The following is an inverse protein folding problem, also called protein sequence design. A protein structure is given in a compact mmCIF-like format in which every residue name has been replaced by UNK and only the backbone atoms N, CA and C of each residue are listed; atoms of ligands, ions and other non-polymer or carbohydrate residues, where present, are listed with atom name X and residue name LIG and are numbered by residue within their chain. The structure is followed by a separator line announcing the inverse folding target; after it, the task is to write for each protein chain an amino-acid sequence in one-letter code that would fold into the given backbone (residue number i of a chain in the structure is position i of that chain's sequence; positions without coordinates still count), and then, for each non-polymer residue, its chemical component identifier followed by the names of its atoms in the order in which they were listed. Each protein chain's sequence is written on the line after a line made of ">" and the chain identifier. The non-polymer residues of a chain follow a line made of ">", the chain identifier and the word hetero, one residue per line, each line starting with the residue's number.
data_IF_945654471556
#
_entry.id   IF_945654471556
#
_cell.length_a   1.000
_cell.length_b   1.000
_cell.length_c   1.000
_cell.angle_alpha   90.00
_cell.angle_beta   90.00
_cell.angle_gamma   90.00
#
_symmetry.space_group_name_H-M   'P 1'
#
loop_
_entity.id
_entity.type
_entity.pdbx_description
1 polymer ?
#
# COMPACT_ATOMS: atom_id res chain seq x y z
N UNK A 1 -1.47 18.60 -14.88
CA UNK A 1 -1.42 17.55 -15.09
C UNK A 1 -2.75 16.91 -15.67
N UNK A 2 -3.15 15.77 -16.49
CA UNK A 2 -4.64 15.19 -16.59
C UNK A 2 -4.97 14.01 -15.33
N UNK A 3 -5.59 14.46 -15.10
CA UNK A 3 -6.58 13.18 -13.65
C UNK A 3 -6.02 12.05 -14.96
N UNK A 4 -5.55 10.90 -14.39
CA UNK A 4 -5.87 9.54 -14.58
C UNK A 4 -7.36 9.33 -14.55
N UNK A 5 -8.22 9.20 -15.93
CA UNK A 5 -9.28 8.94 -16.19
C UNK A 5 -9.16 7.27 -15.55
N UNK A 6 -9.99 6.78 -14.14
CA UNK A 6 -10.66 5.45 -13.63
C UNK A 6 -10.85 5.20 -15.01
N UNK A 7 -10.65 4.12 -15.52
CA UNK A 7 -11.34 3.07 -17.00
C UNK A 7 -12.16 2.38 -15.27
N UNK A 8 -13.67 2.34 -14.96
CA UNK A 8 -14.10 1.88 -14.57
C UNK A 8 -14.88 0.60 -15.35
N UNK A 9 -14.30 0.25 -16.54
CA UNK A 9 -14.46 -0.88 -17.34
C UNK A 9 -13.67 -2.06 -17.23
N UNK A 10 -12.83 -2.20 -16.12
CA UNK A 10 -11.64 -2.94 -15.94
C UNK A 10 -12.56 -4.02 -15.07
N UNK A 11 -12.25 -5.19 -14.97
CA UNK A 11 -12.35 -6.00 -13.97
C UNK A 11 -11.72 -5.82 -12.70
N UNK A 12 -12.70 -6.13 -11.70
CA UNK A 12 -11.90 -6.05 -10.31
C UNK A 12 -11.85 -4.59 -9.83
N UNK A 13 -11.98 -3.75 -10.47
CA UNK A 13 -11.49 -2.11 -10.08
C UNK A 13 -12.44 -1.36 -8.62
N UNK A 14 -13.46 -2.48 -8.40
CA UNK A 14 -13.96 -2.09 -7.16
C UNK A 14 -13.31 -2.20 -5.94
N UNK A 15 -12.55 -4.01 -6.39
CA UNK A 15 -11.84 -4.58 -5.03
C UNK A 15 -9.85 -4.01 -5.54
N UNK A 16 -9.95 -3.39 -6.48
CA UNK A 16 -8.78 -2.60 -6.64
C UNK A 16 -8.61 -1.33 -5.85
N UNK A 17 -10.00 -0.49 -5.60
CA UNK A 17 -10.11 0.40 -5.30
C UNK A 17 -9.94 -0.02 -3.82
N UNK A 18 -10.60 -0.84 -3.14
CA UNK A 18 -10.39 -0.97 -1.70
C UNK A 18 -8.65 -1.45 -1.30
N UNK A 19 -7.83 -2.50 -2.54
CA UNK A 19 -6.72 -2.34 -1.89
C UNK A 19 -5.91 -0.92 -1.58
N UNK A 20 -6.01 -0.17 -2.89
CA UNK A 20 -4.94 1.16 -2.72
C UNK A 20 -5.20 1.97 -4.35
N UNK A 21 -4.42 3.14 -4.29
CA UNK A 21 -5.00 3.88 -4.95
C UNK A 21 -3.40 3.89 -5.96
N UNK A 22 -3.66 2.79 -6.81
CA UNK A 22 -2.09 2.79 -7.75
C UNK A 22 -2.13 3.34 -9.24
N UNK A 23 -1.25 3.19 -9.97
CA UNK A 23 -1.27 4.34 -10.87
C UNK A 23 -1.52 3.63 -12.17
N UNK A 24 -1.40 1.83 -11.56
CA UNK A 24 -1.57 0.52 -12.69
C UNK A 24 -2.43 -0.16 -11.83
N UNK A 25 -3.26 -1.18 -11.94
CA UNK A 25 -4.07 -2.62 -11.47
C UNK A 25 -3.40 -3.87 -12.30
N UNK A 26 -2.77 -4.62 -11.53
CA UNK A 26 -2.44 -5.93 -11.93
C UNK A 26 -3.54 -7.05 -10.85
N UNK A 27 -3.43 -8.41 -11.51
CA UNK A 27 -4.17 -9.10 -11.41
C UNK A 27 -3.51 -9.85 -10.12
N UNK A 28 -2.21 -9.76 -9.93
CA UNK A 28 -0.89 -10.09 -9.25
C UNK A 28 -1.50 -9.70 -7.59
N UNK A 29 -1.83 -8.34 -7.82
CA UNK A 29 -2.21 -7.65 -6.47
C UNK A 29 -3.01 -8.26 -5.24
N UNK A 30 -4.10 -9.16 -6.19
CA UNK A 30 -4.80 -9.95 -5.35
C UNK A 30 -4.69 -11.21 -4.92
N UNK A 31 -3.38 -12.03 -5.74
CA UNK A 31 -3.19 -12.92 -4.33
C UNK A 31 -2.13 -12.38 -3.41
N UNK A 32 -1.22 -11.19 -4.32
CA UNK A 32 0.06 -10.56 -3.11
C UNK A 32 -1.58 -9.46 -1.57
N UNK A 33 -2.25 -9.36 -1.92
CA UNK A 33 -2.97 -8.41 -0.60
C UNK A 33 -4.02 -9.34 0.27
N UNK A 34 -4.40 -9.89 -0.60
CA UNK A 34 -4.97 -11.76 0.23
C UNK A 34 -3.96 -12.23 1.27
N UNK A 35 -2.65 -12.28 0.91
CA UNK A 35 -1.64 -12.83 1.65
C UNK A 35 -1.48 -11.29 2.58
N UNK A 36 -1.16 -10.41 2.37
CA UNK A 36 -0.97 -8.96 3.03
C UNK A 36 -2.22 -9.49 4.34
N UNK A 37 -3.71 -9.54 3.72
CA UNK A 37 -4.36 -9.31 5.01
C UNK A 37 -4.82 -10.24 6.11
N UNK A 38 -4.65 -11.40 5.16
CA UNK A 38 -3.96 -12.67 6.36
C UNK A 38 -3.29 -12.31 7.16
N UNK A 39 -1.93 -12.48 6.56
CA UNK A 39 -0.85 -12.22 7.74
C UNK A 39 -1.08 -11.10 8.82
N UNK A 40 -1.23 -9.93 8.22
CA UNK A 40 -1.81 -8.51 9.40
C UNK A 40 -3.18 -9.06 10.11
N UNK A 41 -4.12 -9.69 9.22
CA UNK A 41 -5.12 -9.83 10.91
C UNK A 41 -4.46 -10.64 11.79
N UNK A 42 -3.22 -11.95 11.58
CA UNK A 42 -3.03 -13.07 12.51
C UNK A 42 -2.31 -12.27 13.35
N UNK A 43 -1.23 -11.23 13.15
CA UNK A 43 -0.39 -10.80 14.04
C UNK A 43 -0.93 -9.34 14.36
N UNK A 44 -2.07 -9.18 14.27
CA UNK A 44 -2.83 -8.33 15.01
C UNK A 44 -4.08 -7.96 15.61
N UNK A 45 -4.40 -9.53 15.50
CA UNK A 45 -5.95 -9.46 15.78
C UNK A 45 -6.24 -9.19 16.89
N UNK A 46 -5.13 -9.10 18.20
CA UNK A 46 -5.89 -9.04 19.46
C UNK A 46 -5.50 -7.50 20.09
N UNK A 47 -4.87 -6.69 18.67
CA UNK A 47 -5.06 -5.15 19.35
C UNK A 47 -5.75 -4.20 17.78
N UNK A 48 -6.68 -5.36 17.25
CA UNK A 48 -7.21 -4.94 16.22
C UNK A 48 -8.75 -4.53 16.93
N UNK A 49 -9.80 -3.76 16.69
CA UNK A 49 -11.25 -3.68 16.52
C UNK A 49 -12.04 -4.54 15.45
N UNK A 50 -12.77 -5.21 16.57
CA UNK A 50 -13.41 -6.48 15.79
C UNK A 50 -14.11 -6.01 14.69
N UNK A 51 -14.71 -4.42 14.43
CA UNK A 51 -15.46 -4.75 13.13
C UNK A 51 -14.68 -3.74 11.84
N UNK A 52 -13.15 -3.21 12.44
CA UNK A 52 -11.77 -3.14 11.71
C UNK A 52 -11.33 -4.96 11.19
N UNK A 53 -11.10 -5.97 12.23
CA UNK A 53 -11.03 -6.84 11.69
C UNK A 53 -11.88 -8.14 10.75
N UNK A 54 -13.34 -7.96 10.65
CA UNK A 54 -14.54 -8.32 10.18
C UNK A 54 -14.34 -7.39 8.55
N UNK A 55 -13.98 -6.19 8.83
CA UNK A 55 -13.54 -5.47 7.21
C UNK A 55 -12.16 -6.49 6.50
N UNK A 56 -10.94 -6.42 7.23
CA UNK A 56 -10.02 -7.56 6.82
C UNK A 56 -10.66 -8.87 6.43
N UNK A 57 -11.11 -9.23 6.92
CA UNK A 57 -12.14 -10.89 7.02
C UNK A 57 -12.71 -10.56 5.55
N UNK A 58 -13.50 -9.81 5.21
CA UNK A 58 -14.29 -9.40 3.82
C UNK A 58 -13.34 -8.99 3.12
N UNK A 59 -12.19 -8.24 3.16
CA UNK A 59 -11.53 -8.13 2.00
C UNK A 59 -10.80 -9.30 1.48
N UNK A 60 -10.61 -10.45 2.51
CA UNK A 60 -10.20 -11.38 2.21
C UNK A 60 -10.75 -12.21 1.35
N UNK A 61 -12.57 -12.19 1.60
CA UNK A 61 -13.54 -13.30 1.20
C UNK A 61 -13.66 -12.47 -0.24
N UNK A 62 -13.78 -11.25 -0.44
CA UNK A 62 -14.12 -10.32 -1.77
C UNK A 62 -12.86 -11.10 -3.03
N UNK A 63 -11.49 -11.17 -2.39
CA UNK A 63 -10.20 -11.04 -3.21
C UNK A 63 -10.48 -13.03 -3.31
N UNK A 64 -10.56 -13.50 -2.71
CA UNK A 64 -10.39 -15.05 -2.44
C UNK A 64 -11.51 -15.70 -3.83
N UNK A 65 -12.56 -15.17 -3.98
CA UNK A 65 -13.53 -15.24 -4.79
C UNK A 65 -13.22 -14.91 -6.27
N UNK A 66 -12.71 -13.68 -6.04
CA UNK A 66 -12.16 -12.92 -7.56
C UNK A 66 -10.66 -13.80 -8.14
N UNK A 67 -9.70 -13.94 -7.95
CA UNK A 67 -8.52 -14.45 -7.69
C UNK A 67 -8.59 -16.13 -8.26
N UNK A 68 -10.33 -16.68 -8.35
CA UNK A 68 -9.82 -17.81 -9.18
C UNK A 68 -9.82 -17.80 -10.86
N UNK A 69 -8.84 -18.93 -11.10
CA UNK A 69 -8.21 -18.89 -12.63
C UNK A 69 -7.49 -17.80 -12.75
N UNK A 70 -7.42 -16.74 -12.33
CA UNK A 70 -6.50 -15.61 -12.36
C UNK A 70 -4.99 -16.35 -12.87
N UNK A 71 -3.94 -15.70 -13.81
CA UNK A 71 -2.61 -15.43 -13.71
C UNK A 71 -1.90 -14.37 -13.33
N UNK A 72 -0.76 -15.37 -12.64
CA UNK A 72 0.37 -13.85 -12.26
C UNK A 72 1.59 -14.00 -12.89
N UNK A 73 1.59 -12.96 -12.90
CA UNK A 73 2.97 -12.92 -13.36
C UNK A 73 4.87 -12.93 -12.48
N UNK A 74 5.04 -13.70 -13.36
CA UNK A 74 6.52 -14.08 -12.42
C UNK A 74 7.26 -12.83 -12.04
N UNK A 75 6.92 -11.71 -12.76
CA UNK A 75 7.43 -10.58 -12.07
C UNK A 75 8.15 -10.50 -10.38
N UNK A 76 8.61 -9.80 -10.00
CA UNK A 76 9.00 -9.44 -8.49
C UNK A 76 8.22 -8.21 -7.81
N UNK A 77 7.81 -8.07 -6.76
CA UNK A 77 6.89 -6.97 -6.27
C UNK A 77 7.50 -6.98 -4.75
N UNK A 78 7.07 -5.33 -4.66
CA UNK A 78 7.65 -5.06 -3.05
C UNK A 78 6.23 -4.09 -3.10
N UNK A 79 6.00 -4.14 -1.31
CA UNK A 79 5.04 -3.05 -0.89
C UNK A 79 5.74 -2.76 0.62
N UNK A 80 5.55 -1.27 0.35
CA UNK A 80 5.06 -0.90 2.14
C UNK A 80 4.28 -1.00 2.49
N UNK A 81 3.93 -1.43 3.74
CA UNK A 81 2.75 -1.42 4.64
C UNK A 81 2.96 -0.44 5.49
N UNK A 82 1.72 0.14 5.97
CA UNK A 82 2.07 0.70 7.56
C UNK A 82 0.65 1.01 8.03
N UNK A 83 0.19 1.05 9.02
CA UNK A 83 -1.00 1.19 10.06
C UNK A 83 -2.09 -0.01 9.41
N UNK A 84 -1.81 -0.91 9.05
CA UNK A 84 -2.42 -2.95 8.94
C UNK A 84 -2.57 -2.71 7.32
N UNK A 85 -2.85 -1.83 6.71
CA UNK A 85 -3.49 -1.91 5.18
C UNK A 85 -2.98 -0.39 4.37
N UNK A 86 -2.43 0.46 4.69
CA UNK A 86 -2.29 1.22 4.19
C UNK A 86 -0.79 1.42 3.13
N UNK A 87 -0.73 1.47 1.96
CA UNK A 87 0.29 1.22 0.87
C UNK A 87 0.93 2.40 0.56
N UNK A 88 1.99 2.92 1.41
CA UNK A 88 2.83 4.13 0.50
C UNK A 88 4.01 4.01 -0.43
N UNK A 89 4.05 2.73 -0.26
CA UNK A 89 4.75 2.15 -1.69
C UNK A 89 4.58 0.85 -2.54
N UNK A 90 4.65 1.38 -3.53
CA UNK A 90 4.37 -0.38 -4.45
C UNK A 90 5.47 0.04 -5.47
N UNK A 91 6.39 -1.32 -5.74
CA UNK A 91 7.17 -1.33 -7.14
C UNK A 91 6.76 -2.78 -7.52
N UNK A 92 6.76 -3.18 -8.66
CA UNK A 92 6.73 -4.25 -9.99
C UNK A 92 7.68 -3.88 -10.90
N UNK A 93 7.75 -5.53 -11.32
CA UNK A 93 9.11 -5.98 -12.40
C UNK A 93 10.50 -5.43 -11.42
N UNK A 94 10.72 -5.40 -10.25
CA UNK A 94 11.59 -5.22 -9.40
C UNK A 94 13.05 -6.40 -10.03
N UNK A 95 14.18 -6.11 -10.29
CA UNK A 95 15.60 -6.44 -10.45
C UNK A 95 15.74 -7.94 -9.10
N UNK A 96 16.01 -8.99 -9.82
CA UNK A 96 16.62 -9.93 -9.10
C UNK A 96 17.79 -9.25 -7.96
N UNK A 97 18.60 -8.73 -8.37
CA UNK A 97 19.83 -8.05 -7.51
C UNK A 97 19.15 -6.51 -6.00
N UNK A 98 18.23 -6.16 -6.84
CA UNK A 98 17.56 -5.36 -5.84
C UNK A 98 16.46 -6.38 -5.16
N UNK A 99 15.93 -7.42 -5.89
CA UNK A 99 15.24 -7.85 -4.42
C UNK A 99 16.65 -8.60 -3.54
N UNK A 100 17.32 -9.72 -4.07
CA UNK A 100 18.77 -9.72 -2.80
C UNK A 100 19.23 -8.26 -2.05
N UNK A 101 19.25 -7.56 -2.57
CA UNK A 101 19.23 -6.35 -1.88
C UNK A 101 18.11 -6.31 -0.54
N UNK A 102 17.12 -5.97 -0.81
CA UNK A 102 16.20 -5.93 0.20
C UNK A 102 15.94 -6.97 1.09
N UNK A 103 16.60 -8.18 0.58
CA UNK A 103 16.52 -9.22 1.52
C UNK A 103 17.79 -9.33 2.28
N UNK A 104 19.00 -8.84 2.32
CA UNK A 104 19.93 -8.64 3.14
C UNK A 104 19.51 -7.31 4.13
N UNK A 105 19.00 -6.46 3.27
CA UNK A 105 18.14 -5.25 4.46
C UNK A 105 17.64 -5.90 5.89
N UNK A 106 17.26 -6.86 6.01
CA UNK A 106 16.89 -7.93 7.05
C UNK A 106 17.96 -7.84 7.93
N UNK A 107 18.97 -8.34 7.67
CA UNK A 107 20.23 -8.38 8.44
C UNK A 107 20.89 -6.87 9.00
N UNK A 108 20.65 -5.59 8.60
CA UNK A 108 20.95 -4.82 8.65
C UNK A 108 20.22 -4.22 10.15
N UNK A 109 19.17 -4.33 9.92
CA UNK A 109 18.31 -3.72 10.53
C UNK A 109 17.95 -4.07 11.26
N UNK A 110 18.27 -5.04 12.01
CA UNK A 110 18.11 -6.07 13.50
C UNK A 110 19.42 -4.98 14.53
N UNK A 111 20.38 -5.01 13.90
CA UNK A 111 21.87 -4.23 14.54
C UNK A 111 21.01 -2.61 15.36
N UNK A 112 19.97 -1.58 14.41
CA UNK A 112 19.57 -0.67 14.58
C UNK A 112 18.27 -1.19 15.74
N UNK A 113 18.09 -0.57 16.91
CA UNK A 113 16.88 -0.85 17.86
C UNK A 113 15.78 -0.52 16.71
N UNK A 114 15.21 -1.56 16.34
CA UNK A 114 13.77 -1.51 15.41
C UNK A 114 12.57 -0.92 16.19
N UNK A 115 12.35 -0.08 16.63
CA UNK A 115 11.56 1.22 16.94
C UNK A 115 10.15 0.39 17.09
N UNK A 116 9.60 -0.50 15.81
CA UNK A 116 8.19 -0.90 16.02
C UNK A 116 8.09 -2.66 16.70
N UNK A 117 9.34 -2.75 17.44
CA UNK A 117 8.97 -4.04 17.92
C UNK A 117 7.78 -4.38 19.19
N UNK A 118 6.81 -4.89 19.08
CA UNK A 118 6.04 -4.80 19.89
C UNK A 118 5.13 -3.97 20.38
N UNK A 119 5.35 -2.75 19.25
CA UNK A 119 4.51 -1.30 18.85
C UNK A 119 2.95 -1.83 18.06
N UNK A 120 2.08 -1.04 18.47
CA UNK A 120 0.67 -0.77 17.79
C UNK A 120 1.13 -0.24 16.22
N UNK A 121 0.11 -1.53 15.82
CA UNK A 121 -0.07 -1.50 14.48
C UNK A 121 0.02 0.02 13.64
N UNK A 122 0.10 0.53 14.28
CA UNK A 122 -0.39 2.18 13.57
C UNK A 122 1.54 2.81 13.71
N UNK A 123 1.88 2.51 14.28
CA UNK A 123 3.87 1.98 14.21
C UNK A 123 4.43 1.20 13.31
N UNK A 124 4.08 0.24 13.28
CA UNK A 124 4.63 -0.86 12.36
C UNK A 124 4.49 -0.44 10.81
N UNK A 125 5.84 -0.77 10.36
CA UNK A 125 6.24 -0.13 9.18
C UNK A 125 6.38 -1.67 8.46
N UNK A 126 5.57 -2.41 7.73
CA UNK A 126 6.14 -3.61 7.65
C UNK A 126 7.00 -4.12 5.61
N UNK A 127 7.68 -4.39 5.57
CA UNK A 127 8.09 -4.67 3.79
C UNK A 127 7.48 -6.14 3.59
N UNK A 128 6.66 -6.08 2.22
CA UNK A 128 6.70 -7.12 2.08
C UNK A 128 7.23 -7.47 0.14
N UNK A 129 7.49 -8.14 0.52
CA UNK A 129 8.24 -9.07 -1.33
C UNK A 129 7.71 -10.17 -1.39
N UNK A 130 7.06 -10.06 -3.27
CA UNK A 130 6.90 -11.37 -3.42
C UNK A 130 7.32 -11.53 -5.18
N UNK A 131 7.45 -12.97 -5.30
CA UNK A 131 7.61 -12.79 -6.96
C UNK A 131 6.55 -14.22 -7.54
N UNK A 132 5.73 -14.23 -8.70
CA UNK A 132 4.63 -15.16 -9.13
C UNK A 132 3.55 -15.40 -8.02
N UNK A 133 3.67 -15.79 -7.25
CA UNK A 133 2.30 -16.27 -6.04
C UNK A 133 2.54 -15.98 -4.93
N UNK A 134 4.06 -16.25 -4.63
CA UNK A 134 4.84 -16.51 -3.23
C UNK A 134 4.80 -15.18 -2.85
N UNK A 135 5.08 -15.18 -1.30
CA UNK A 135 5.35 -14.41 -0.69
C UNK A 135 7.12 -15.19 -0.58
N UNK A 136 8.34 -13.88 -1.25
CA UNK A 136 9.42 -14.66 -0.62
C UNK A 136 9.80 -14.20 0.82
N UNK A 137 9.71 -13.26 1.13
CA UNK A 137 10.13 -12.39 2.84
C UNK A 137 9.04 -11.51 3.04
N UNK A 138 8.86 -11.33 4.50
CA UNK A 138 8.47 -10.21 5.18
C UNK A 138 9.14 -9.50 6.11
N UNK A 139 9.19 -8.31 6.63
CA UNK A 139 9.85 -8.60 8.08
C UNK A 139 9.66 -7.01 8.29
N UNK A 140 9.64 -6.38 9.56
CA UNK A 140 9.04 -4.92 10.06
C UNK A 140 10.34 -4.02 9.78
N UNK A 141 10.25 -2.98 9.27
CA UNK A 141 11.68 -2.23 9.51
C UNK A 141 11.43 -0.93 9.94
N UNK A 142 12.52 -0.19 10.39
CA UNK A 142 12.14 1.18 11.16
C UNK A 142 11.67 2.22 10.13
N UNK A 143 10.89 2.96 10.95
CA UNK A 143 10.50 4.32 9.70
C UNK A 143 11.12 5.22 8.61
N UNK A 144 12.52 5.48 9.41
CA UNK A 144 13.98 5.58 8.88
C UNK A 144 14.38 5.15 7.57
N UNK A 145 14.16 3.67 7.76
CA UNK A 145 14.83 3.09 6.21
C UNK A 145 13.45 2.98 5.86
N UNK A 146 12.37 3.00 5.93
CA UNK A 146 10.76 3.15 5.36
C UNK A 146 11.19 4.66 4.24
N UNK A 147 11.25 5.69 5.38
CA UNK A 147 11.37 6.77 4.37
C UNK A 147 12.52 6.88 3.23
N UNK A 148 13.57 6.18 3.73
CA UNK A 148 14.72 6.21 2.45
C UNK A 148 14.42 5.63 1.12
N UNK A 149 13.33 4.48 1.49
CA UNK A 149 12.81 3.85 0.38
C UNK A 149 12.04 4.61 -0.25
N UNK A 150 11.08 5.32 0.31
CA UNK A 150 10.10 6.15 -0.31
C UNK A 150 10.87 7.29 -1.17
N UNK A 151 12.23 7.75 -1.05
CA UNK A 151 12.75 8.39 -1.38
C UNK A 151 13.60 8.07 -3.05
N UNK A 152 14.33 6.75 -2.51
CA UNK A 152 15.12 6.09 -3.47
C UNK A 152 14.61 5.59 -4.88
N UNK A 153 12.69 5.29 -4.48
CA UNK A 153 12.06 4.56 -5.29
C UNK A 153 10.71 5.56 -5.56
N UNK A 154 11.09 6.91 -5.40
CA UNK A 154 9.81 7.66 -5.87
C UNK A 154 9.25 7.76 -7.61
N UNK A 155 10.23 7.25 -8.36
CA UNK A 155 9.87 7.11 -9.89
C UNK A 155 9.31 5.78 -10.27
N UNK A 156 9.76 4.59 -9.09
CA UNK A 156 9.36 3.55 -9.57
C UNK A 156 7.99 3.12 -8.54
N UNK A 157 7.64 4.09 -7.72
CA UNK A 157 6.22 4.12 -7.01
C UNK A 157 5.14 4.03 -7.75
N UNK A 158 4.44 3.11 -8.13
CA UNK A 158 3.21 2.43 -8.73
C UNK A 158 2.33 3.25 -7.55
N UNK A 159 2.20 3.77 -6.32
CA UNK A 159 1.51 4.74 -5.71
C UNK A 159 0.65 5.80 -6.90
N UNK A 160 -0.59 6.31 -6.33
CA UNK A 160 -1.16 7.32 -6.98
C UNK A 160 -1.21 8.39 -6.24
N UNK A 161 -0.10 9.30 -6.13
CA UNK A 161 0.13 10.21 -5.31
C UNK A 161 -0.53 11.78 -5.45
N UNK A 162 -1.22 11.49 -6.89
CA UNK A 162 -2.35 12.61 -7.18
C UNK A 162 -3.53 12.69 -6.44
N UNK A 163 -4.01 11.73 -6.00
CA UNK A 163 -5.18 11.75 -4.83
C UNK A 163 -4.74 12.75 -3.87
N UNK A 164 -3.97 12.02 -3.40
CA UNK A 164 -3.29 13.07 -1.46
C UNK A 164 -2.91 13.98 -1.86
N UNK A 165 -2.40 14.32 -3.24
CA UNK A 165 -1.93 16.10 -3.27
C UNK A 165 -3.42 16.64 -3.66
N UNK A 166 -4.25 16.24 -3.96
CA UNK A 166 -5.53 16.96 -4.35
C UNK A 166 -6.23 17.08 -2.98
N UNK A 167 -6.10 16.02 -2.22
CA UNK A 167 -6.89 15.96 -0.62
C UNK A 167 -6.04 16.77 0.48
N UNK A 168 -4.73 16.90 0.24
CA UNK A 168 -3.97 17.59 1.47
C UNK A 168 -3.64 18.95 0.73
N UNK A 169 -3.40 19.09 -0.61
CA UNK A 169 -3.21 20.73 -1.08
C UNK A 169 -4.07 20.97 -2.01
N UNK A 170 -4.71 20.52 -2.85
CA UNK A 170 -5.78 20.97 -3.96
C UNK A 170 -7.20 21.31 -3.33
N UNK A 171 -7.70 20.87 -2.23
CA UNK A 171 -8.70 20.70 -2.14
C UNK A 171 -8.85 21.79 -0.95
N UNK A 172 -8.02 22.20 -0.15
CA UNK A 172 -7.91 23.01 0.86
C UNK A 172 -7.79 24.21 0.32
N UNK A 173 -7.00 24.70 -0.77
CA UNK A 173 -6.85 25.96 -1.84
C UNK A 173 -8.19 26.41 -2.13
N UNK A 174 -8.74 24.84 -3.63
CA UNK A 174 -9.92 25.58 -3.65
C UNK A 174 -11.08 26.19 -2.81
N UNK A 175 -11.62 25.17 -0.91
CA UNK A 175 -12.16 25.82 -0.60
C UNK A 175 -12.04 27.20 0.16
N UNK A 176 -10.50 27.59 0.20
CA UNK A 176 -10.23 28.76 0.61
C UNK A 176 -10.64 30.12 -0.51
N UNK A 177 -10.72 29.80 -1.68
CA UNK A 177 -11.02 30.76 -3.15
C UNK A 177 -12.23 30.86 -2.75
N UNK A 178 -13.41 29.81 -2.98
CA UNK A 178 -14.44 29.19 -2.66
C UNK A 178 -14.98 30.95 -1.73
N UNK A 179 -14.18 30.35 -0.52
CA UNK A 179 -14.59 30.96 0.84
C UNK A 179 -14.60 32.46 0.59
N UNK A 180 -13.02 32.99 -0.21
CA UNK A 180 -13.18 34.23 -0.53
C UNK A 180 -13.83 35.25 -1.51
N UNK A 181 -14.24 34.31 -2.50
CA UNK A 181 -15.10 34.78 -3.02
C UNK A 181 -16.35 35.04 -2.62
N UNK A 182 -17.14 34.43 -2.16
CA UNK A 182 -18.33 34.24 -1.14
C UNK A 182 -18.27 35.39 -0.51
N UNK A 183 -17.07 35.87 0.36
CA UNK A 183 -16.92 36.87 1.36
C UNK A 183 -17.07 38.16 0.49
N UNK A 184 -16.42 38.59 -0.64
CA UNK A 184 -16.12 39.42 -1.70
C UNK A 184 -17.71 39.82 -1.73
N UNK A 185 -18.53 38.57 -2.46
CA UNK A 185 -19.88 39.00 -3.21
C UNK A 185 -21.27 39.36 -1.82
N UNK A 186 -20.58 38.96 -0.57
CA UNK A 186 -21.69 39.65 0.44
C UNK A 186 -21.18 41.03 1.20
N UNK A 187 -20.13 42.07 0.54
CA UNK A 187 -19.71 43.29 0.55
C UNK A 187 -20.57 44.43 -0.56
#
# INVERSE_FOLDING_TARGET
>A
MPRPKRNYKEPFMSTFTFIGNFKSYSTDLLFDFETIYKLQLERFRDMMPDDYAKDFEEKVSIISKQKTNLITSESARAYLVTSLDFIPLMMRDIEDCIVGHLEAMSIIDITLKNDSLQEDPDHVVTLFVFKGHKLLFWYDIPFFTATKMLIAYHKENLINAGAFRDEWYGEPRRKARTEQRLWNNSK
#
